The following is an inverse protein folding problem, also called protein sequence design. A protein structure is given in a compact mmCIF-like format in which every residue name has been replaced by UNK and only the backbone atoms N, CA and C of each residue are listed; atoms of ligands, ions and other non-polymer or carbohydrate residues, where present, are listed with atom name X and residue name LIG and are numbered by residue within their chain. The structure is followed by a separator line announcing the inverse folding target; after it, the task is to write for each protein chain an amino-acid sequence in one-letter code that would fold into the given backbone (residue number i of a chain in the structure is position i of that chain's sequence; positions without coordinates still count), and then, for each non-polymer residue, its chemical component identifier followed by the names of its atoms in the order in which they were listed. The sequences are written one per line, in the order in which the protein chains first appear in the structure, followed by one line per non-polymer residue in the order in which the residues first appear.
data_IF_937440490504
#
_entry.id   IF_937440490504
#
_cell.length_a   1.000
_cell.length_b   1.000
_cell.length_c   1.000
_cell.angle_alpha   90.00
_cell.angle_beta   90.00
_cell.angle_gamma   90.00
#
_symmetry.space_group_name_H-M   'P 1'
#
loop_
_entity.id
_entity.type
_entity.pdbx_description
1 polymer ?
#
# COMPACT_ATOMS: atom_id res chain seq x y z
N UNK A 1 -21.53 -42.28 -43.54
CA UNK A 1 -22.11 -42.04 -42.21
C UNK A 1 -21.16 -42.35 -41.22
N UNK A 2 -20.31 -43.54 -41.31
CA UNK A 2 -18.98 -43.61 -40.48
C UNK A 2 -18.36 -42.67 -40.19
N UNK A 3 -17.59 -41.98 -41.35
CA UNK A 3 -16.89 -41.17 -41.94
C UNK A 3 -17.05 -39.61 -41.54
N UNK A 4 -18.24 -39.42 -41.18
CA UNK A 4 -18.88 -37.76 -40.97
C UNK A 4 -19.03 -38.17 -39.10
N UNK A 5 -18.91 -38.96 -38.52
CA UNK A 5 -18.56 -39.75 -37.15
C UNK A 5 -17.32 -39.66 -36.55
N UNK A 6 -16.37 -39.70 -37.76
CA UNK A 6 -14.95 -39.61 -37.37
C UNK A 6 -14.09 -38.40 -37.26
N UNK A 7 -15.25 -37.05 -38.13
CA UNK A 7 -14.85 -36.13 -38.07
C UNK A 7 -15.21 -35.30 -37.36
N UNK A 8 -16.37 -35.57 -36.60
CA UNK A 8 -17.08 -34.52 -35.58
C UNK A 8 -16.61 -34.91 -34.03
N UNK A 9 -15.11 -36.32 -34.08
CA UNK A 9 -14.51 -36.43 -33.18
C UNK A 9 -13.19 -35.93 -32.73
N UNK A 10 -12.29 -34.93 -34.20
CA UNK A 10 -11.47 -34.27 -33.68
C UNK A 10 -11.35 -33.08 -33.28
N UNK A 11 -12.12 -31.80 -32.76
CA UNK A 11 -11.71 -30.89 -32.09
C UNK A 11 -11.16 -30.93 -31.19
N UNK A 12 -9.28 -31.81 -31.14
CA UNK A 12 -8.90 -31.51 -30.26
C UNK A 12 -8.57 -29.80 -29.87
N UNK A 13 -8.89 -29.47 -28.84
CA UNK A 13 -8.53 -28.36 -28.19
C UNK A 13 -7.08 -28.24 -27.93
N UNK A 14 -6.31 -27.60 -28.45
CA UNK A 14 -4.48 -27.75 -28.44
C UNK A 14 -4.57 -26.78 -27.32
N UNK A 15 -4.20 -26.90 -26.16
CA UNK A 15 -4.35 -26.14 -25.07
C UNK A 15 -2.04 -25.30 -25.22
N UNK A 16 -2.15 -24.37 -25.59
CA UNK A 16 -0.81 -23.82 -25.58
C UNK A 16 0.41 -23.63 -24.65
N UNK A 17 1.00 -23.98 -24.21
CA UNK A 17 1.84 -24.00 -23.70
C UNK A 17 1.88 -22.05 -23.23
N UNK A 18 1.61 -22.23 -21.29
CA UNK A 18 1.86 -21.06 -20.72
C UNK A 18 3.21 -21.42 -20.03
N UNK A 19 4.12 -20.66 -20.71
CA UNK A 19 5.23 -20.60 -20.41
C UNK A 19 5.64 -19.04 -19.63
N UNK A 20 5.53 -18.92 -18.89
CA UNK A 20 5.23 -17.28 -18.29
C UNK A 20 5.82 -17.80 -17.06
N UNK A 21 7.21 -17.11 -16.31
CA UNK A 21 8.09 -17.35 -15.40
C UNK A 21 7.57 -17.34 -14.33
N UNK A 22 8.31 -17.67 -13.15
CA UNK A 22 6.89 -18.12 -12.02
C UNK A 22 7.18 -17.14 -11.28
N UNK A 23 6.51 -16.93 -9.97
CA UNK A 23 6.60 -15.48 -9.29
C UNK A 23 7.53 -15.48 -8.95
N UNK A 24 8.63 -14.10 -8.45
CA UNK A 24 9.75 -13.84 -7.37
C UNK A 24 9.25 -14.14 -6.04
N UNK A 25 8.02 -14.17 -5.51
CA UNK A 25 7.88 -14.04 -4.08
C UNK A 25 7.30 -15.72 -3.52
N UNK A 26 6.98 -16.56 -4.52
CA UNK A 26 6.89 -17.78 -4.21
C UNK A 26 6.07 -18.08 -3.24
N UNK A 27 5.76 -18.64 -2.09
CA UNK A 27 4.93 -18.62 -0.68
C UNK A 27 5.55 -17.45 0.21
N UNK A 28 6.78 -16.70 0.18
CA UNK A 28 6.93 -15.90 1.27
C UNK A 28 6.34 -15.21 1.75
N UNK A 29 5.18 -14.72 1.39
CA UNK A 29 4.25 -13.90 2.35
C UNK A 29 2.68 -14.93 2.15
N UNK A 30 3.34 -16.52 2.43
CA UNK A 30 1.85 -17.35 2.72
C UNK A 30 1.30 -17.58 3.85
N UNK A 31 2.75 -17.08 4.77
CA UNK A 31 1.83 -16.98 6.57
C UNK A 31 3.53 -15.94 7.41
N UNK A 32 2.60 -14.90 7.71
CA UNK A 32 3.45 -14.43 8.43
C UNK A 32 3.27 -14.48 10.10
N UNK A 33 3.80 -14.16 10.77
CA UNK A 33 3.93 -14.51 12.18
C UNK A 33 4.53 -12.81 12.34
N UNK A 34 3.05 -12.23 13.29
CA UNK A 34 3.16 -10.98 13.90
C UNK A 34 3.66 -11.27 15.33
N UNK A 35 4.67 -10.47 15.53
CA UNK A 35 4.73 -10.37 17.04
C UNK A 35 4.44 -8.83 17.73
N UNK A 36 3.10 -9.07 18.25
CA UNK A 36 2.18 -8.52 18.57
C UNK A 36 3.04 -7.28 19.35
N UNK A 37 3.63 -7.56 20.09
CA UNK A 37 4.39 -6.98 21.60
C UNK A 37 5.09 -5.77 20.77
N UNK A 38 5.73 -5.78 19.82
CA UNK A 38 6.84 -5.03 18.96
C UNK A 38 5.94 -4.49 18.29
N UNK A 39 4.75 -4.54 17.79
CA UNK A 39 3.53 -3.54 17.26
C UNK A 39 2.90 -2.58 18.03
N UNK A 40 2.81 -3.05 19.55
CA UNK A 40 1.97 -2.21 20.21
C UNK A 40 3.17 -0.83 20.39
N UNK A 41 4.48 -0.76 20.74
CA UNK A 41 5.16 -0.43 21.58
C UNK A 41 5.46 0.63 20.18
N UNK A 42 5.38 -0.13 18.89
CA UNK A 42 5.58 1.01 17.75
C UNK A 42 4.18 1.88 17.63
N UNK A 43 2.72 1.17 18.04
CA UNK A 43 1.38 2.08 17.53
C UNK A 43 1.46 3.33 19.13
N UNK A 44 1.95 2.89 20.35
CA UNK A 44 2.15 3.96 21.48
C UNK A 44 3.29 5.25 20.86
N UNK A 45 4.25 4.70 20.45
CA UNK A 45 5.34 5.73 19.54
C UNK A 45 4.93 6.81 18.49
N UNK A 46 4.14 6.34 17.73
CA UNK A 46 3.72 6.75 16.77
C UNK A 46 1.87 7.68 17.26
N UNK A 47 1.48 7.32 18.18
CA UNK A 47 0.55 8.25 18.78
C UNK A 47 1.09 9.44 19.24
N UNK A 48 1.99 9.34 20.12
CA UNK A 48 2.90 10.10 20.32
C UNK A 48 3.54 11.42 19.48
N UNK A 49 4.13 10.95 18.75
CA UNK A 49 4.48 11.52 17.09
C UNK A 49 3.56 12.21 16.34
N UNK A 50 2.38 11.67 15.91
CA UNK A 50 1.11 12.05 16.04
C UNK A 50 0.67 13.59 16.31
N UNK A 51 0.92 13.46 17.39
CA UNK A 51 0.41 14.46 18.20
C UNK A 51 1.46 15.56 18.57
N UNK A 52 2.75 15.52 18.21
CA UNK A 52 3.34 16.43 18.29
C UNK A 52 3.66 16.82 16.93
N UNK A 53 3.53 16.35 15.69
CA UNK A 53 3.33 17.00 14.24
C UNK A 53 1.97 17.78 14.44
N UNK A 54 0.56 17.91 14.54
CA UNK A 54 -0.47 17.95 14.74
C UNK A 54 -0.15 19.57 15.58
N UNK A 55 0.59 19.61 16.74
CA UNK A 55 0.83 20.82 17.27
C UNK A 55 1.77 21.71 16.34
N UNK A 56 2.68 20.92 15.81
CA UNK A 56 3.44 21.76 14.58
C UNK A 56 3.02 22.28 13.63
N UNK A 57 2.00 21.57 13.05
CA UNK A 57 1.12 22.01 11.96
C UNK A 57 0.04 23.57 12.37
N UNK A 58 -0.32 23.34 13.66
CA UNK A 58 -1.08 24.18 14.03
C UNK A 58 -0.27 25.22 14.41
N UNK A 59 0.39 25.48 15.09
CA UNK A 59 1.12 26.81 15.59
C UNK A 59 2.32 27.56 14.42
N UNK A 60 2.88 26.93 13.55
CA UNK A 60 3.67 26.88 12.40
C UNK A 60 3.08 28.68 11.58
N UNK A 61 1.60 28.89 12.23
CA UNK A 61 1.11 30.10 11.43
C UNK A 61 2.12 31.51 11.66
N UNK A 62 2.82 30.93 12.76
CA UNK A 62 3.74 32.18 12.50
C UNK A 62 5.51 31.81 11.48
N UNK A 63 5.75 31.01 10.57
CA UNK A 63 6.49 30.90 9.68
C UNK A 63 5.74 30.02 8.79
N UNK A 64 5.38 30.20 7.82
CA UNK A 64 4.78 29.73 6.40
C UNK A 64 5.47 28.98 5.41
N UNK A 65 6.90 29.12 5.41
CA UNK A 65 7.87 28.34 4.95
C UNK A 65 8.03 26.84 5.45
N UNK A 66 8.22 26.65 6.81
CA UNK A 66 8.35 25.91 7.75
C UNK A 66 7.21 24.85 7.68
N UNK A 67 5.67 25.59 7.77
CA UNK A 67 4.82 25.15 7.31
C UNK A 67 4.28 24.00 6.33
N UNK A 68 4.78 24.68 4.83
CA UNK A 68 5.13 24.11 3.80
C UNK A 68 5.96 22.90 3.84
N UNK A 69 7.42 22.89 4.19
CA UNK A 69 8.41 22.41 4.31
C UNK A 69 8.01 20.77 5.20
N UNK A 70 6.77 20.99 6.13
CA UNK A 70 6.50 20.01 6.68
C UNK A 70 5.49 19.50 6.04
N UNK A 71 4.73 20.17 5.51
CA UNK A 71 3.98 19.48 4.69
C UNK A 71 4.16 18.50 3.26
N UNK A 72 5.35 18.75 2.88
CA UNK A 72 6.24 18.35 1.35
C UNK A 72 7.05 17.29 2.24
N UNK A 73 7.27 17.35 3.44
CA UNK A 73 8.06 16.16 3.90
C UNK A 73 6.73 15.42 4.34
N UNK A 74 6.08 15.34 4.56
CA UNK A 74 4.37 14.30 4.99
C UNK A 74 4.00 13.16 4.03
N UNK A 75 4.20 14.55 3.16
CA UNK A 75 3.49 13.73 1.48
C UNK A 75 4.73 12.54 1.53
N UNK A 76 5.43 13.16 0.82
CA UNK A 76 6.84 12.67 0.47
C UNK A 76 7.45 11.22 1.40
N UNK A 77 6.88 11.50 2.45
CA UNK A 77 6.95 10.02 3.60
C UNK A 77 5.24 8.86 3.84
N UNK A 78 4.61 9.43 2.67
CA UNK A 78 3.24 8.45 2.39
C UNK A 78 2.39 8.63 4.02
N UNK A 79 2.65 9.96 4.45
CA UNK A 79 1.74 9.82 6.03
C UNK A 79 1.02 10.75 5.84
N UNK A 80 0.56 11.79 5.27
CA UNK A 80 0.13 12.78 4.98
C UNK A 80 -1.00 12.67 5.32
N UNK A 81 -2.06 11.65 5.16
CA UNK A 81 -3.30 10.66 5.12
C UNK A 81 -3.65 11.03 6.87
N UNK A 82 -2.66 11.68 7.73
CA UNK A 82 -3.44 11.26 9.23
C UNK A 82 -3.20 12.55 9.49
N UNK A 83 -3.12 13.67 8.83
CA UNK A 83 -3.40 14.77 8.83
C UNK A 83 -3.87 16.19 8.48
N UNK A 84 -4.77 15.20 7.36
CA UNK A 84 -5.93 16.17 6.47
C UNK A 84 -6.68 17.31 7.40
N UNK A 85 -6.91 16.99 7.82
CA UNK A 85 -7.57 18.25 8.71
C UNK A 85 -6.76 19.58 8.91
N UNK A 86 -5.53 19.41 9.84
CA UNK A 86 -4.42 20.25 9.97
C UNK A 86 -4.19 21.05 8.76
N UNK A 87 -4.63 19.99 7.98
CA UNK A 87 -3.53 20.73 6.38
C UNK A 87 -4.68 21.39 5.37
N UNK A 88 -6.16 20.97 5.52
CA UNK A 88 -7.14 21.11 4.86
C UNK A 88 -7.64 22.79 4.91
N UNK A 89 -7.18 23.28 6.77
CA UNK A 89 -7.53 24.34 7.33
C UNK A 89 -6.38 25.50 7.11
N UNK A 90 -5.98 25.39 5.62
CA UNK A 90 -5.25 27.04 5.29
C UNK A 90 -5.99 27.66 5.05
N UNK A 91 -7.26 28.53 6.03
CA UNK A 91 -7.95 29.83 5.64
C UNK A 91 -7.35 30.93 5.06
#
# INVERSE_FOLDING_TARGET
MLDLLYWENKHETVRLLADYPPTVWGYSFASLACHDSEFQSYTEEVELLKEKIKDMLIHYDKNLIQKIELIDLLCRLDVSYHFENEIKHVD
#
